data_IF_953175694694
#
_entry.id   IF_953175694694
#
_cell.length_a   1.000
_cell.length_b   1.000
_cell.length_c   1.000
_cell.angle_alpha   90.00
_cell.angle_beta   90.00
_cell.angle_gamma   90.00
#
_symmetry.space_group_name_H-M   'P 1'
#
loop_
_entity.id
_entity.type
_entity.pdbx_description
1 polymer ?
#
# COMPACT_ATOMS: atom_id res chain seq x y z
N UNK A 1 -17.69 42.66 23.09
CA UNK A 1 -18.64 42.26 22.16
C UNK A 1 -17.99 40.24 22.43
N UNK A 2 -18.67 39.26 23.04
CA UNK A 2 -18.72 38.02 22.36
C UNK A 2 -17.80 37.67 21.05
N UNK A 3 -17.22 37.62 20.52
CA UNK A 3 -17.24 36.50 19.35
C UNK A 3 -17.79 35.68 19.43
N UNK A 4 -18.57 35.28 18.52
CA UNK A 4 -19.74 33.92 18.67
C UNK A 4 -19.03 33.31 17.43
N UNK A 5 -18.05 32.47 17.67
CA UNK A 5 -17.06 31.59 16.82
C UNK A 5 -17.99 30.89 15.92
N UNK A 6 -18.23 31.12 14.63
CA UNK A 6 -18.68 29.91 13.64
C UNK A 6 -18.04 28.52 13.31
N UNK A 7 -17.84 27.76 14.08
CA UNK A 7 -16.90 26.58 13.89
C UNK A 7 -17.36 25.79 12.85
N UNK A 8 -18.76 25.63 11.68
CA UNK A 8 -19.03 25.46 10.77
C UNK A 8 -18.16 24.94 9.37
N UNK A 9 -17.41 25.68 9.32
CA UNK A 9 -16.54 25.78 8.27
C UNK A 9 -15.24 25.05 8.71
N UNK A 10 -14.51 25.05 9.67
CA UNK A 10 -13.69 24.26 10.55
C UNK A 10 -13.91 22.77 10.29
N UNK A 11 -15.32 22.35 10.66
CA UNK A 11 -15.93 21.10 10.92
C UNK A 11 -15.89 20.48 9.34
N UNK A 12 -16.44 21.19 8.75
CA UNK A 12 -16.26 20.57 7.15
C UNK A 12 -14.96 20.43 5.93
N UNK A 13 -13.87 21.12 6.67
CA UNK A 13 -12.65 21.29 6.37
C UNK A 13 -12.30 20.30 6.98
N UNK A 14 -12.21 20.25 8.42
CA UNK A 14 -11.80 18.80 8.79
C UNK A 14 -12.46 17.64 8.31
N UNK A 15 -13.21 17.72 8.29
CA UNK A 15 -14.12 16.13 8.21
C UNK A 15 -14.04 15.45 6.81
N UNK A 16 -14.04 16.50 5.97
CA UNK A 16 -13.91 16.18 4.47
C UNK A 16 -12.57 16.46 3.93
N UNK A 17 -12.00 17.27 3.83
CA UNK A 17 -10.60 17.99 3.62
C UNK A 17 -9.35 17.22 4.06
N UNK A 18 -9.14 16.74 5.22
CA UNK A 18 -8.22 16.56 6.03
C UNK A 18 -8.28 14.73 6.35
N UNK A 19 -8.42 14.28 4.93
CA UNK A 19 -7.99 13.53 4.59
C UNK A 19 -6.42 12.69 4.33
N UNK A 20 -5.91 11.27 4.71
CA UNK A 20 -4.79 10.74 3.86
C UNK A 20 -4.45 11.21 2.46
N UNK A 21 -5.58 10.76 1.79
CA UNK A 21 -5.41 11.20 0.34
C UNK A 21 -5.17 12.65 -0.24
N UNK A 22 -5.71 13.65 0.41
CA UNK A 22 -5.46 15.02 -0.15
C UNK A 22 -3.87 14.98 0.13
N UNK A 23 -3.49 14.69 1.31
CA UNK A 23 -1.90 14.75 2.21
C UNK A 23 -1.15 13.61 0.58
N UNK A 24 -1.40 12.93 0.24
CA UNK A 24 -0.68 12.27 -0.88
C UNK A 24 -0.81 13.32 -2.03
N UNK A 25 -1.72 13.35 -2.25
CA UNK A 25 -2.50 14.90 -3.75
C UNK A 25 -1.35 15.89 -3.33
N UNK A 26 -1.48 16.80 -2.59
CA UNK A 26 -0.49 17.70 -1.94
C UNK A 26 0.81 17.16 -2.54
N UNK A 27 1.42 16.06 -2.31
CA UNK A 27 2.60 15.93 -2.83
C UNK A 27 2.86 15.27 -4.33
N UNK A 28 2.01 14.82 -4.63
CA UNK A 28 1.97 14.74 -6.54
C UNK A 28 2.23 16.13 -6.73
N UNK A 29 1.68 17.35 -6.15
CA UNK A 29 1.85 18.44 -6.60
C UNK A 29 2.66 19.23 -6.32
N UNK A 30 2.80 18.63 -5.29
CA UNK A 30 4.20 20.01 -5.03
C UNK A 30 5.55 18.91 -5.61
N UNK A 31 5.52 17.90 -5.52
CA UNK A 31 6.87 16.89 -5.72
C UNK A 31 6.60 16.00 -6.82
N UNK A 32 6.16 16.72 -7.75
CA UNK A 32 6.09 15.79 -9.04
C UNK A 32 7.13 14.37 -9.94
N UNK A 33 7.88 15.55 -10.10
CA UNK A 33 9.29 15.05 -10.35
C UNK A 33 9.84 13.98 -9.49
N UNK A 34 9.78 13.97 -8.24
CA UNK A 34 10.70 13.53 -7.06
C UNK A 34 10.22 12.00 -7.16
N UNK A 35 10.98 11.07 -7.16
CA UNK A 35 11.11 9.72 -6.77
C UNK A 35 10.04 10.01 -5.82
N UNK A 36 8.80 8.70 -5.54
CA UNK A 36 7.77 8.27 -4.70
C UNK A 36 7.84 6.53 -4.08
N UNK A 37 8.81 5.97 -5.27
CA UNK A 37 8.52 4.46 -5.27
C UNK A 37 9.76 4.21 -6.47
N UNK A 38 11.35 3.37 -5.45
CA UNK A 38 12.27 2.68 -5.95
C UNK A 38 12.35 1.63 -6.06
N UNK A 39 12.15 0.83 -6.87
CA UNK A 39 12.66 -0.70 -6.82
C UNK A 39 13.10 -1.39 -7.58
N UNK A 40 14.70 -1.58 -6.51
CA UNK A 40 15.75 -2.23 -6.89
C UNK A 40 16.21 -3.62 -7.26
N UNK A 41 14.66 -4.11 -7.46
CA UNK A 41 14.79 -5.83 -8.27
C UNK A 41 14.63 -5.24 -9.63
N UNK A 42 13.83 -4.39 -10.00
CA UNK A 42 12.83 -4.39 -11.46
C UNK A 42 14.24 -3.42 -12.03
N UNK A 43 14.92 -2.28 -10.82
CA UNK A 43 15.73 -1.47 -11.60
C UNK A 43 14.64 -0.26 -12.02
N UNK A 44 13.58 -0.23 -11.80
CA UNK A 44 12.35 0.80 -11.83
C UNK A 44 12.08 1.57 -10.69
N UNK A 45 11.73 2.74 -11.14
CA UNK A 45 11.24 3.92 -10.28
C UNK A 45 10.28 4.63 -10.81
N UNK A 46 9.01 5.52 -9.54
CA UNK A 46 8.38 6.00 -10.05
C UNK A 46 8.21 7.50 -9.39
N UNK A 47 8.18 8.71 -10.13
CA UNK A 47 8.02 9.51 -9.46
C UNK A 47 6.43 10.04 -8.83
N UNK A 48 6.68 10.66 -7.80
CA UNK A 48 5.15 10.75 -7.65
C UNK A 48 4.17 11.57 -8.90
N UNK A 49 4.50 12.10 -9.60
CA UNK A 49 3.34 12.36 -10.91
C UNK A 49 3.25 11.15 -12.11
N UNK A 50 4.50 10.33 -11.94
CA UNK A 50 3.96 9.20 -12.59
C UNK A 50 3.32 7.66 -11.85
N UNK A 51 3.65 7.90 -10.41
CA UNK A 51 2.74 7.08 -9.82
C UNK A 51 1.46 7.34 -10.06
N UNK A 52 0.77 8.77 -9.63
CA UNK A 52 -0.16 9.15 -9.22
C UNK A 52 -1.16 8.67 -11.04
N UNK A 53 -0.42 8.97 -11.95
CA UNK A 53 -0.99 8.57 -13.22
C UNK A 53 -1.22 6.87 -13.49
N UNK A 54 -0.28 6.50 -12.91
CA UNK A 54 -0.57 4.80 -12.43
C UNK A 54 -1.46 4.32 -11.94
N UNK A 55 -1.87 4.83 -10.38
CA UNK A 55 -2.79 4.91 -9.74
C UNK A 55 -4.15 5.46 -10.50
N UNK A 56 -4.03 6.48 -11.14
CA UNK A 56 -5.55 6.67 -12.23
C UNK A 56 -5.95 6.19 -12.80
N UNK A 57 -5.10 5.39 -13.69
CA UNK A 57 -5.41 4.14 -14.42
C UNK A 57 -6.12 2.72 -13.73
N UNK A 58 -5.41 2.70 -12.50
CA UNK A 58 -5.56 1.59 -11.60
C UNK A 58 -7.34 1.89 -11.02
N UNK A 59 -7.90 3.11 -11.16
CA UNK A 59 -8.66 3.22 -10.54
C UNK A 59 -9.99 3.48 -11.49
N UNK A 60 -9.54 3.99 -12.60
CA UNK A 60 -10.41 3.58 -13.67
C UNK A 60 -10.62 2.40 -14.27
N UNK A 61 -9.95 1.29 -14.23
CA UNK A 61 -10.02 0.06 -13.92
C UNK A 61 -11.03 -0.23 -13.49
N UNK A 62 -10.35 -0.36 -11.79
CA UNK A 62 -11.75 -0.82 -11.29
C UNK A 62 -12.77 -0.15 -11.44
N UNK A 63 -13.42 1.13 -11.73
CA UNK A 63 -14.63 1.64 -11.57
C UNK A 63 -15.23 1.11 -12.91
N UNK A 64 -14.29 0.39 -14.18
CA UNK A 64 -15.27 -0.37 -15.44
C UNK A 64 -15.51 -1.41 -14.83
N UNK A 65 -14.33 -2.17 -13.97
CA UNK A 65 -15.05 -3.13 -13.38
C UNK A 65 -16.50 -3.29 -12.23
N UNK A 66 -17.22 -1.92 -12.42
CA UNK A 66 -18.10 -1.46 -11.31
C UNK A 66 -17.52 -1.73 -9.81
N UNK A 67 -16.60 -1.56 -9.36
CA UNK A 67 -16.11 -0.83 -8.07
C UNK A 67 -16.88 0.43 -7.58
N UNK A 68 -17.43 0.68 -6.68
CA UNK A 68 -17.77 2.04 -6.11
C UNK A 68 -17.22 2.05 -4.36
N UNK A 69 -17.65 2.98 -4.11
CA UNK A 69 -17.32 3.55 -2.72
C UNK A 69 -18.25 2.25 -1.69
N UNK A 70 -17.25 1.93 -1.00
CA UNK A 70 -17.55 0.93 0.50
C UNK A 70 -17.49 -0.67 -0.31
N UNK A 71 -17.16 -0.80 -1.47
CA UNK A 71 -16.64 -1.92 -2.55
C UNK A 71 -14.96 -2.47 -1.39
N UNK A 72 -15.00 -3.78 -1.59
CA UNK A 72 -13.70 -4.20 -1.26
C UNK A 72 -12.42 -4.91 -2.16
N UNK A 73 -11.61 -3.92 -2.23
CA UNK A 73 -10.37 -4.61 -3.53
C UNK A 73 -9.29 -5.44 -2.22
N UNK A 74 -9.28 -6.49 -2.65
CA UNK A 74 -8.38 -6.84 -1.67
C UNK A 74 -7.26 -7.02 -1.80
N UNK A 75 -6.02 -6.73 -1.85
CA UNK A 75 -4.57 -7.34 -2.43
C UNK A 75 -3.78 -8.40 -1.28
N UNK A 76 -3.47 -9.18 -1.98
CA UNK A 76 -2.77 -10.27 -1.01
C UNK A 76 -1.24 -10.02 -2.21
N UNK A 77 -0.21 -9.00 -1.58
CA UNK A 77 1.16 -8.28 -2.45
C UNK A 77 1.98 -8.91 -1.62
N UNK A 78 3.29 -8.61 -1.98
CA UNK A 78 4.30 -8.86 -0.91
C UNK A 78 4.46 -7.15 -1.16
N UNK A 79 5.17 -6.77 -0.39
CA UNK A 79 5.98 -4.99 -0.53
C UNK A 79 6.26 -5.04 -2.28
N UNK A 80 5.84 -4.52 -2.60
CA UNK A 80 5.86 -4.09 -4.24
C UNK A 80 5.09 -3.06 -4.75
N UNK A 81 5.63 -2.56 -6.10
CA UNK A 81 5.13 -1.26 -6.42
C UNK A 81 3.72 -1.29 -7.13
N UNK A 82 3.09 -2.76 -6.87
CA UNK A 82 1.56 -2.99 -7.01
C UNK A 82 0.58 -2.83 -5.73
N UNK A 83 1.47 -3.32 -4.47
CA UNK A 83 1.12 -3.02 -3.00
C UNK A 83 1.00 -1.42 -3.23
N UNK A 84 1.74 -0.21 -3.50
CA UNK A 84 1.86 0.84 -3.01
C UNK A 84 0.47 1.68 -4.06
N UNK A 85 0.49 1.47 -5.62
CA UNK A 85 -0.66 1.17 -6.21
C UNK A 85 -2.25 0.73 -5.27
N UNK A 86 -1.82 0.04 -5.37
CA UNK A 86 -3.16 -0.87 -4.46
C UNK A 86 -3.58 -0.03 -3.05
N UNK A 87 -2.74 0.77 -2.68
CA UNK A 87 -2.57 1.50 -1.20
C UNK A 87 -3.75 3.01 -1.77
N UNK A 88 -3.28 3.24 -2.78
CA UNK A 88 -3.70 4.83 -3.46
C UNK A 88 -5.22 4.25 -4.31
N UNK A 89 -5.27 3.77 -5.43
CA UNK A 89 -6.18 3.94 -6.36
C UNK A 89 -7.24 3.27 -5.33
N UNK A 90 -7.58 2.47 -4.88
CA UNK A 90 -9.08 2.51 -4.11
C UNK A 90 -9.78 3.55 -3.36
N UNK A 91 -8.72 4.17 -2.89
CA UNK A 91 -9.07 5.76 -2.16
C UNK A 91 -9.44 6.36 -2.67
N UNK A 92 -9.21 6.75 -4.14
CA UNK A 92 -9.53 7.78 -5.30
C UNK A 92 -10.98 7.96 -5.80
N UNK A 93 -11.70 6.51 -5.30
CA UNK A 93 -13.09 5.95 -6.04
C UNK A 93 -13.81 5.42 -4.46
N UNK A 94 -13.23 5.75 -3.62
CA UNK A 94 -14.07 5.34 -2.07
C UNK A 94 -13.94 4.49 -1.77
N UNK A 95 -13.30 3.20 -2.14
CA UNK A 95 -13.29 1.54 -2.14
C UNK A 95 -12.65 1.24 -1.11
N UNK A 96 -12.44 0.37 -0.13
CA UNK A 96 -11.53 -0.12 0.63
C UNK A 96 -10.89 -1.15 0.35
N UNK A 97 -9.69 -0.90 0.77
CA UNK A 97 -8.47 -2.00 0.66
C UNK A 97 -8.29 -2.97 1.67
N UNK A 98 -8.56 -4.30 1.04
CA UNK A 98 -8.18 -5.54 2.47
C UNK A 98 -6.89 -5.80 2.11
N UNK A 99 -5.51 -5.63 2.75
CA UNK A 99 -4.45 -5.82 2.98
C UNK A 99 -4.00 -7.27 3.23
N UNK A 100 -4.27 -8.22 2.67
CA UNK A 100 -4.30 -9.74 2.76
C UNK A 100 -2.56 -10.06 3.28
N UNK A 101 -2.74 -10.75 3.85
CA UNK A 101 -1.36 -11.68 4.59
C UNK A 101 -0.80 -12.92 3.31
N UNK A 102 -0.31 -12.70 2.45
CA UNK A 102 0.07 -13.58 1.37
C UNK A 102 0.93 -14.78 1.82
N UNK A 103 1.20 -14.98 3.15
CA UNK A 103 1.68 -16.35 3.79
C UNK A 103 -0.01 -17.13 4.18
N UNK A 104 -0.70 -16.71 3.71
CA UNK A 104 -2.04 -17.71 4.23
C UNK A 104 -1.96 -18.88 3.80
N UNK A 105 -2.10 -20.36 4.10
CA UNK A 105 -2.83 -21.13 3.23
C UNK A 105 -4.00 -20.94 3.03
N UNK A 106 -4.16 -21.77 1.31
CA UNK A 106 -5.40 -21.77 0.64
C UNK A 106 -6.64 -21.40 1.13
N UNK A 107 -6.79 -22.39 2.21
CA UNK A 107 -7.84 -22.98 3.15
C UNK A 107 -8.35 -21.49 3.51
N UNK A 108 -7.02 -20.85 4.44
CA UNK A 108 -7.47 -19.51 5.44
C UNK A 108 -7.91 -18.44 4.20
N UNK A 109 -7.34 -18.24 3.15
CA UNK A 109 -7.41 -17.58 2.07
C UNK A 109 -8.86 -17.59 1.42
N UNK A 110 -9.04 -18.76 1.13
CA UNK A 110 -10.56 -18.96 0.70
C UNK A 110 -12.07 -18.59 2.05
N UNK A 111 -11.34 -19.19 3.33
CA UNK A 111 -12.12 -18.22 4.93
C UNK A 111 -11.66 -16.61 4.71
N UNK A 112 -11.17 -15.81 3.92
CA UNK A 112 -10.57 -14.29 3.74
C UNK A 112 -11.72 -13.67 2.79
N UNK A 113 -12.08 -14.68 1.68
CA UNK A 113 -12.53 -13.86 0.54
C UNK A 113 -14.20 -13.88 1.05
N UNK A 114 -14.47 -15.39 1.47
CA UNK A 114 -15.77 -15.59 2.21
C UNK A 114 -16.40 -14.64 2.83
N UNK A 115 -15.53 -14.09 3.74
CA UNK A 115 -15.56 -13.49 5.17
C UNK A 115 -15.66 -11.64 4.31
N UNK A 116 -15.20 -11.34 3.49
CA UNK A 116 -14.54 -9.76 3.14
C UNK A 116 -15.49 -9.78 1.76
N UNK A 117 -15.95 -11.03 1.10
CA UNK A 117 -16.31 -10.58 0.14
C UNK A 117 -15.76 -9.57 -1.54
N UNK A 118 -14.45 -9.81 -1.37
CA UNK A 118 -13.67 -8.64 -1.86
C UNK A 118 -14.18 -8.68 -3.47
N UNK A 119 -14.59 -7.71 -3.99
CA UNK A 119 -14.99 -7.36 -5.24
C UNK A 119 -14.17 -7.79 -6.72
N UNK A 120 -12.74 -7.33 -6.54
CA UNK A 120 -11.22 -7.34 -7.10
C UNK A 120 -10.41 -7.75 -5.82
N UNK A 121 -9.60 -9.45 -6.86
CA UNK A 121 -8.60 -9.61 -6.08
C UNK A 121 -7.68 -9.38 -6.70
N UNK A 122 -6.22 -8.83 -6.12
CA UNK A 122 -4.57 -8.35 -6.86
C UNK A 122 -3.56 -9.40 -5.97
N UNK A 123 -3.40 -10.33 -6.65
CA UNK A 123 -2.06 -11.00 -5.77
C UNK A 123 -0.85 -11.13 -6.52
N UNK A 124 0.40 -11.26 -5.56
CA UNK A 124 1.81 -11.36 -6.19
C UNK A 124 1.94 -12.86 -6.81
N UNK A 125 2.97 -12.79 -7.92
CA UNK A 125 2.63 -14.03 -8.71
C UNK A 125 3.31 -15.38 -8.00
N UNK A 126 4.30 -15.18 -6.64
CA UNK A 126 4.48 -15.90 -5.82
C UNK A 126 3.43 -17.02 -4.78
N UNK A 127 2.03 -16.15 -4.90
CA UNK A 127 1.79 -17.06 -4.39
C UNK A 127 0.00 -17.23 -5.06
N UNK A 128 0.36 -17.36 -6.50
CA UNK A 128 -0.58 -17.73 -7.18
C UNK A 128 -0.78 -18.94 -7.39
N UNK A 129 -0.55 -19.78 -7.10
CA UNK A 129 -1.00 -21.38 -6.82
C UNK A 129 -2.29 -21.74 -5.77
N UNK A 130 -2.05 -20.49 -4.66
CA UNK A 130 -2.47 -19.93 -3.08
C UNK A 130 -3.84 -20.11 -3.72
N UNK A 131 -3.89 -18.51 -4.26
CA UNK A 131 -5.24 -18.02 -5.16
C UNK A 131 -5.80 -18.75 -5.85
N UNK A 132 -5.56 -19.89 -6.96
CA UNK A 132 -6.26 -21.01 -7.61
C UNK A 132 -7.06 -21.67 -6.79
N UNK A 133 -6.61 -22.51 -5.80
CA UNK A 133 -6.93 -23.13 -4.79
C UNK A 133 -7.60 -22.97 -3.71
N UNK A 134 -7.22 -21.24 -3.66
CA UNK A 134 -9.17 -20.93 -2.65
C UNK A 134 -9.96 -20.52 -3.66
N UNK A 135 -9.63 -20.14 -4.86
CA UNK A 135 -10.84 -19.63 -5.47
C UNK A 135 -11.92 -21.16 -5.54
N UNK A 136 -11.55 -22.17 -5.42
CA UNK A 136 -11.90 -23.72 -5.91
C UNK A 136 -12.43 -23.92 -4.34
N UNK A 137 -12.21 -23.40 -3.21
CA UNK A 137 -12.85 -23.39 -1.68
C UNK A 137 -13.83 -22.88 -1.59
N UNK A 138 -13.95 -21.35 -2.04
CA UNK A 138 -14.36 -20.01 -1.50
C UNK A 138 -15.83 -20.05 -2.16
N UNK A 139 -16.62 -19.43 -1.44
CA UNK A 139 -18.13 -19.69 -2.07
C UNK A 139 -18.17 -18.88 -2.59
N UNK A 140 -17.94 -17.30 -2.36
CA UNK A 140 -17.67 -16.03 -3.21
C UNK A 140 -16.82 -16.29 -4.60
N UNK A 141 -17.41 -15.27 -5.62
CA UNK A 141 -16.86 -15.35 -6.46
C UNK A 141 -16.30 -13.58 -6.62
N UNK A 142 -15.04 -13.00 -7.10
CA UNK A 142 -14.81 -12.45 -7.35
C UNK A 142 -14.98 -11.67 -8.78
N UNK A 143 -15.14 -10.13 -9.30
CA UNK A 143 -15.77 -10.33 -10.79
C UNK A 143 -14.12 -10.48 -11.42
N UNK A 144 -12.76 -9.83 -10.63
CA UNK A 144 -11.97 -9.76 -11.19
C UNK A 144 -10.74 -10.32 -10.64
N UNK A 145 -9.83 -10.90 -10.80
CA UNK A 145 -8.43 -11.57 -10.22
C UNK A 145 -7.68 -10.98 -11.33
N UNK A 146 -6.32 -10.15 -10.46
CA UNK A 146 -5.33 -9.84 -11.13
C UNK A 146 -4.08 -10.47 -10.83
N UNK A 147 -3.29 -10.91 -11.64
CA UNK A 147 -2.22 -10.94 -11.19
C UNK A 147 -0.85 -9.89 -11.36
N UNK A 148 -0.32 -9.36 -10.30
CA UNK A 148 0.99 -8.20 -10.08
C UNK A 148 1.67 -8.86 -9.77
N UNK A 149 2.89 -8.04 -9.82
CA UNK A 149 4.41 -8.20 -8.69
C UNK A 149 5.17 -9.19 -9.70
N UNK A 150 4.93 -9.37 -11.32
CA UNK A 150 5.24 -10.81 -11.66
C UNK A 150 6.96 -10.98 -11.68
N UNK A 151 7.86 -10.79 -11.13
CA UNK A 151 8.90 -10.54 -11.26
C UNK A 151 9.98 -11.83 -11.82
N UNK A 152 8.68 -13.03 -11.32
CA UNK A 152 9.35 -14.34 -11.88
C UNK A 152 9.08 -14.81 -13.12
N UNK A 153 8.10 -14.17 -14.17
CA UNK A 153 7.56 -14.57 -15.10
C UNK A 153 6.62 -15.51 -15.40
N UNK A 154 5.74 -15.81 -14.39
CA UNK A 154 4.64 -16.70 -14.02
C UNK A 154 3.37 -16.30 -15.36
N UNK A 155 3.25 -17.58 -15.81
CA UNK A 155 2.20 -17.28 -16.89
C UNK A 155 0.79 -17.04 -15.99
N UNK A 156 -0.30 -16.23 -16.75
CA UNK A 156 -1.77 -15.75 -16.19
C UNK A 156 -2.47 -16.84 -16.17
N UNK A 157 -2.73 -17.10 -15.09
CA UNK A 157 -4.12 -18.09 -15.31
C UNK A 157 -4.70 -17.80 -16.40
N UNK A 158 -5.78 -18.96 -16.52
CA UNK A 158 -7.08 -18.44 -17.24
C UNK A 158 -8.07 -18.04 -16.55
N UNK A 159 -8.81 -16.69 -17.01
CA UNK A 159 -9.60 -16.05 -16.24
C UNK A 159 -9.30 -14.91 -15.49
N UNK A 160 -7.79 -15.33 -15.25
CA UNK A 160 -7.26 -13.97 -14.58
C UNK A 160 -6.52 -12.65 -15.97
N UNK A 161 -5.99 -11.56 -15.45
CA UNK A 161 -5.43 -10.75 -15.88
C UNK A 161 -3.81 -10.44 -14.88
N UNK A 162 -3.41 -9.76 -16.22
CA UNK A 162 -2.02 -9.45 -15.54
C UNK A 162 -2.61 -7.79 -15.44
N UNK A 163 -1.81 -7.14 -14.54
CA UNK A 163 -1.60 -5.90 -13.57
C UNK A 163 -1.69 -4.89 -14.38
N UNK A 164 -0.51 -5.04 -15.42
CA UNK A 164 -0.12 -4.06 -16.55
C UNK A 164 -1.32 -3.95 -17.65
N UNK A 165 -1.67 -5.64 -18.40
CA UNK A 165 -3.08 -5.33 -19.08
C UNK A 165 -4.08 -4.90 -18.48
N UNK A 166 -4.42 -5.17 -17.31
CA UNK A 166 -5.41 -4.31 -16.95
C UNK A 166 -5.75 -2.88 -16.93
N UNK A 167 -4.75 -2.32 -16.54
CA UNK A 167 -4.09 -1.13 -16.70
C UNK A 167 -4.54 -0.25 -17.83
N UNK A 168 -3.98 -0.98 -18.83
CA UNK A 168 -3.84 -0.52 -20.31
C UNK A 168 -4.89 0.12 -20.98
N UNK A 169 -4.40 1.58 -21.44
CA UNK A 169 -5.66 2.12 -22.00
C UNK A 169 -6.44 2.86 -21.45
N UNK A 170 -6.40 2.73 -19.80
CA UNK A 170 -6.94 3.59 -18.87
C UNK A 170 -6.60 4.93 -18.60
N UNK A 171 -7.36 6.24 -18.83
CA UNK A 171 -7.31 7.25 -18.50
C UNK A 171 -6.06 7.12 -17.13
N UNK A 172 -5.58 8.48 -16.87
CA UNK A 172 -4.01 9.44 -16.52
C UNK A 172 -4.92 10.31 -15.72
N UNK A 173 -5.67 10.61 -16.10
CA UNK A 173 -6.75 11.87 -15.63
C UNK A 173 -7.09 11.49 -13.77
N UNK A 174 -7.16 12.47 -13.11
CA UNK A 174 -8.14 12.12 -11.72
C UNK A 174 -9.91 11.10 -12.11
N UNK A 175 -9.98 10.18 -11.50
CA UNK A 175 -11.40 9.19 -11.55
C UNK A 175 -12.15 10.44 -10.85
N UNK A 176 -13.33 10.32 -11.84
CA UNK A 176 -14.30 11.24 -11.42
C UNK A 176 -15.48 10.39 -10.23
N UNK A 177 -15.84 11.16 -9.14
CA UNK A 177 -16.70 10.41 -8.18
C UNK A 177 -17.87 11.10 -7.87
N UNK A 178 -19.10 11.14 -7.15
CA UNK A 178 -20.27 11.27 -7.34
C UNK A 178 -20.44 11.25 -5.61
N UNK A 179 -19.71 11.34 -4.57
CA UNK A 179 -19.69 11.36 -3.00
C UNK A 179 -18.51 12.12 -3.05
N UNK A 180 -19.18 12.85 -1.77
CA UNK A 180 -17.90 13.40 -0.64
C UNK A 180 -16.57 12.77 0.29
N UNK A 181 -15.33 12.26 -0.40
CA UNK A 181 -14.89 11.90 1.31
C UNK A 181 -14.92 12.27 2.45
N UNK A 182 -14.83 11.48 3.67
CA UNK A 182 -14.97 11.67 4.89
C UNK A 182 -14.45 11.04 5.66
N UNK A 183 -13.76 11.88 7.00
CA UNK A 183 -12.26 11.16 7.41
C UNK A 183 -12.89 9.94 8.50
N UNK A 184 -14.04 9.68 8.58
CA UNK A 184 -14.95 8.20 9.19
C UNK A 184 -14.66 7.41 7.95
N UNK A 185 -15.11 7.56 6.49
CA UNK A 185 -14.74 6.53 5.68
C UNK A 185 -13.85 5.58 5.69
N UNK A 186 -14.66 4.19 6.03
CA UNK A 186 -13.37 3.19 5.73
C UNK A 186 -12.47 3.01 4.83
N UNK A 187 -11.35 2.63 4.83
CA UNK A 187 -10.69 3.11 3.81
C UNK A 187 -9.44 1.60 3.26
N UNK A 188 -9.18 1.38 4.64
CA UNK A 188 -8.59 -0.08 4.61
C UNK A 188 -9.19 -1.07 6.19
N UNK A 189 -8.56 -2.27 5.73
CA UNK A 189 -8.87 -3.45 6.28
C UNK A 189 -7.48 -4.19 6.58
N UNK A 190 -6.80 -4.37 7.85
CA UNK A 190 -5.51 -5.06 8.14
C UNK A 190 -6.12 -6.32 8.53
N UNK A 191 -5.47 -7.60 8.50
CA UNK A 191 -5.79 -8.94 9.12
C UNK A 191 -4.81 -8.90 9.95
N UNK A 192 -5.13 -9.22 11.58
CA UNK A 192 -4.62 -9.90 12.35
C UNK A 192 -4.61 -11.21 12.03
N UNK A 193 -3.20 -11.68 13.13
CA UNK A 193 -3.11 -13.25 13.03
C UNK A 193 -3.97 -13.75 14.61
N UNK A 194 -5.07 -14.06 14.35
CA UNK A 194 -6.43 -14.13 15.67
C UNK A 194 -6.03 -15.52 15.90
N UNK A 195 -6.19 -16.03 17.33
CA UNK A 195 -5.76 -17.11 18.17
C UNK A 195 -6.73 -17.81 17.42
N UNK A 196 -7.89 -17.90 16.84
CA UNK A 196 -9.18 -18.52 15.99
C UNK A 196 -9.05 -18.69 14.97
N UNK A 197 -9.41 -19.78 14.51
CA UNK A 197 -9.21 -20.38 13.21
C UNK A 197 -9.64 -19.22 11.60
N UNK A 198 -10.17 -18.54 12.12
CA UNK A 198 -10.05 -16.87 10.89
C UNK A 198 -9.35 -15.84 11.70
N UNK A 199 -8.72 -15.22 10.46
CA UNK A 199 -8.15 -13.89 10.27
C UNK A 199 -9.26 -13.05 10.28
N UNK A 200 -9.14 -11.72 11.70
CA UNK A 200 -9.84 -11.16 11.79
C UNK A 200 -9.44 -9.67 11.19
N UNK A 201 -10.29 -9.40 10.14
CA UNK A 201 -10.46 -8.09 9.56
C UNK A 201 -10.67 -6.86 10.09
N UNK A 202 -10.05 -5.78 10.66
CA UNK A 202 -9.79 -4.58 11.47
C UNK A 202 -10.14 -3.83 10.28
N UNK A 203 -11.13 -2.97 10.67
CA UNK A 203 -11.42 -1.64 9.66
C UNK A 203 -10.80 -0.20 10.32
N UNK A 204 -10.09 0.26 9.37
CA UNK A 204 -9.73 1.52 9.90
C UNK A 204 -10.15 2.56 8.89
N UNK A 205 -10.78 3.46 9.46
CA UNK A 205 -11.27 4.81 8.54
C UNK A 205 -10.16 5.69 8.61
N UNK A 206 -10.06 6.58 7.52
CA UNK A 206 -9.01 7.66 6.89
C UNK A 206 -8.39 8.53 7.91
N UNK A 207 -9.35 8.90 9.22
CA UNK A 207 -8.46 9.68 10.43
C UNK A 207 -7.39 8.94 11.21
N UNK A 208 -7.61 7.52 10.92
CA UNK A 208 -6.55 6.53 11.80
C UNK A 208 -5.36 6.44 10.57
N UNK A 209 -5.30 6.66 9.21
CA UNK A 209 -4.16 6.63 8.40
C UNK A 209 -3.96 8.04 8.48
N UNK A 210 -4.37 9.28 9.01
CA UNK A 210 -3.81 10.57 8.92
C UNK A 210 -3.15 10.64 10.52
N UNK A 211 -3.51 10.12 11.70
CA UNK A 211 -3.03 10.21 12.55
C UNK A 211 -1.85 9.18 12.74
N UNK A 212 -2.02 7.90 12.43
CA UNK A 212 -0.82 6.96 12.14
C UNK A 212 0.31 7.70 11.35
N UNK A 213 0.19 8.43 10.16
CA UNK A 213 0.74 9.06 9.52
C UNK A 213 1.88 9.90 10.30
N UNK A 214 0.87 11.05 11.49
CA UNK A 214 1.16 12.00 11.72
C UNK A 214 2.88 11.53 12.86
N UNK A 215 1.71 10.44 13.79
CA UNK A 215 2.54 9.71 14.89
C UNK A 215 3.65 9.62 14.38
N UNK A 216 3.87 8.95 13.83
CA UNK A 216 5.48 8.44 12.41
C UNK A 216 6.12 9.43 12.33
N UNK A 217 5.48 10.70 11.32
CA UNK A 217 6.59 11.79 11.03
C UNK A 217 6.98 12.56 12.44
N UNK A 218 6.30 12.37 13.67
CA UNK A 218 6.77 13.51 14.33
C UNK A 218 7.30 12.64 15.29
N UNK A 219 7.39 11.44 15.37
CA UNK A 219 8.55 10.83 16.69
C UNK A 219 9.85 10.45 15.62
N UNK A 220 9.82 10.33 14.56
CA UNK A 220 11.29 9.62 13.56
C UNK A 220 11.54 11.49 12.79
N UNK A 221 11.33 12.47 13.42
CA UNK A 221 11.08 13.56 12.24
C UNK A 221 11.29 13.31 10.28
N UNK A 222 10.14 12.56 10.02
CA UNK A 222 10.36 12.30 8.58
C UNK A 222 10.17 13.56 8.05
N UNK A 223 10.40 13.26 6.82
CA UNK A 223 10.49 14.61 5.73
C UNK A 223 10.85 14.93 4.28
N UNK A 224 10.77 15.50 3.45
CA UNK A 224 10.48 14.70 1.99
C UNK A 224 11.19 14.75 1.08
N UNK A 225 12.79 14.98 1.54
CA UNK A 225 14.11 14.40 1.52
C UNK A 225 14.52 12.82 2.03
N UNK A 226 13.77 12.23 2.95
CA UNK A 226 13.99 11.10 3.19
C UNK A 226 13.81 9.73 2.31
N UNK A 227 14.22 9.07 2.23
CA UNK A 227 14.15 7.91 1.55
C UNK A 227 13.84 6.76 2.49
N UNK A 228 12.94 6.26 2.88
CA UNK A 228 12.27 5.38 3.56
C UNK A 228 12.97 3.29 3.01
N UNK A 229 13.19 2.58 3.80
CA UNK A 229 13.18 0.99 3.46
C UNK A 229 12.77 0.81 4.91
N UNK A 230 11.38 -0.48 4.67
CA UNK A 230 10.90 -1.35 5.79
C UNK A 230 11.21 -2.49 5.28
N UNK A 231 11.72 -3.34 6.10
CA UNK A 231 11.82 -4.78 5.87
C UNK A 231 10.87 -5.41 6.45
N UNK A 232 9.65 -4.95 7.12
CA UNK A 232 8.39 -5.21 7.24
C UNK A 232 7.39 -5.66 6.12
N UNK A 233 6.47 -6.62 6.30
CA UNK A 233 5.50 -6.81 5.21
C UNK A 233 4.31 -5.79 5.32
N UNK A 234 4.30 -5.43 4.05
CA UNK A 234 3.18 -4.06 4.29
C UNK A 234 2.03 -4.32 4.44
N UNK A 235 1.58 -5.52 4.53
CA UNK A 235 0.39 -5.71 4.76
C UNK A 235 0.00 -5.91 6.39
N UNK A 236 0.93 -5.49 7.50
CA UNK A 236 1.05 -5.66 8.67
C UNK A 236 0.71 -3.77 8.95
N UNK A 237 0.69 -3.57 10.09
CA UNK A 237 0.49 -2.24 10.95
C UNK A 237 2.13 -1.53 10.79
N UNK A 238 3.39 -2.69 11.39
CA UNK A 238 4.50 -2.16 11.45
C UNK A 238 5.12 -1.69 10.03
N UNK A 239 4.96 -2.90 9.09
CA UNK A 239 5.20 -2.42 7.34
C UNK A 239 4.37 -1.21 6.87
N UNK A 240 2.68 -1.20 7.20
CA UNK A 240 2.14 -0.01 6.16
C UNK A 240 2.73 1.55 6.93
N UNK A 241 2.47 1.02 8.13
CA UNK A 241 2.07 2.58 9.41
C UNK A 241 3.48 2.76 9.88
N UNK A 242 4.66 2.37 9.79
CA UNK A 242 6.08 2.39 10.00
C UNK A 242 6.99 2.77 9.00
N UNK A 243 6.93 3.90 8.41
CA UNK A 243 7.85 3.84 7.11
C UNK A 243 7.74 3.16 6.04
N UNK A 244 6.38 2.28 6.09
CA UNK A 244 6.19 1.76 4.71
C UNK A 244 4.95 3.17 4.00
N UNK A 245 3.73 2.80 3.36
CA UNK A 245 3.30 3.30 2.72
C UNK A 245 2.45 5.01 3.36
N UNK A 246 1.87 4.61 4.31
CA UNK A 246 0.98 5.71 4.97
C UNK A 246 1.90 6.79 5.23
N UNK A 247 3.04 6.35 6.18
CA UNK A 247 3.52 7.97 6.62
C UNK A 247 4.68 8.64 5.34
N UNK A 248 5.45 7.88 4.40
CA UNK A 248 5.89 8.29 3.49
C UNK A 248 5.64 8.78 2.42
N UNK A 249 4.29 8.45 1.91
CA UNK A 249 3.78 9.28 1.10
C UNK A 249 2.43 10.44 1.75
N UNK A 250 2.84 10.18 2.70
CA UNK A 250 1.84 11.01 3.31
C UNK A 250 3.03 12.76 3.14
N UNK A 251 3.92 12.24 4.04
CA UNK A 251 4.96 13.50 3.97
C UNK A 251 5.68 13.66 2.78
N UNK A 252 5.77 12.99 1.56
CA UNK A 252 6.38 13.32 0.26
C UNK A 252 8.12 12.50 0.09
N UNK A 253 8.30 11.51 1.28
CA UNK A 253 9.47 11.04 0.83
C UNK A 253 9.52 9.35 -0.17
N UNK A 254 10.54 8.85 -0.30
CA UNK A 254 10.56 8.24 -1.33
C UNK A 254 10.70 6.74 -0.63
N UNK A 255 9.77 5.77 -0.78
CA UNK A 255 9.95 4.39 -0.46
C UNK A 255 10.81 2.83 -1.46
N UNK A 256 11.76 2.50 -0.83
CA UNK A 256 12.31 1.90 -1.35
C UNK A 256 11.73 0.51 -1.24
N UNK A 257 11.56 -0.41 -1.69
CA UNK A 257 10.70 -1.75 -1.78
C UNK A 257 11.61 -2.94 -1.73
N UNK A 258 11.30 -3.37 -0.92
CA UNK A 258 11.80 -5.07 -0.24
C UNK A 258 10.73 -6.16 -0.32
N UNK A 259 10.74 -6.96 -1.32
CA UNK A 259 10.26 -7.99 -1.00
C UNK A 259 10.18 -9.12 -0.15
N UNK A 260 11.24 -9.14 -0.12
CA UNK A 260 12.25 -10.17 1.13
C UNK A 260 13.02 -9.82 1.54
N UNK A 261 13.01 -10.04 3.10
CA UNK A 261 14.33 -9.47 3.96
C UNK A 261 15.59 -10.35 3.38
N UNK A 262 16.64 -9.42 3.20
CA UNK A 262 18.42 -10.12 2.64
C UNK A 262 18.99 -9.27 3.28
N UNK A 263 19.75 -9.80 4.47
CA UNK A 263 20.49 -8.49 5.00
C UNK A 263 21.60 -7.70 3.88
N UNK A 264 22.42 -8.71 3.20
CA UNK A 264 23.24 -8.23 2.16
C UNK A 264 22.71 -7.46 1.22
N UNK A 265 21.57 -7.23 1.09
CA UNK A 265 20.77 -6.34 -0.29
C UNK A 265 20.20 -5.21 0.79
N UNK A 266 19.95 -5.45 2.09
CA UNK A 266 19.49 -4.32 2.56
C UNK A 266 20.53 -2.90 2.73
N UNK A 267 22.06 -4.18 2.88
CA UNK A 267 23.46 -2.94 3.44
C UNK A 267 24.02 -2.35 2.26
N UNK A 268 23.60 -3.02 1.16
CA UNK A 268 24.35 -2.36 -0.34
C UNK A 268 22.83 -1.58 -0.75
N UNK A 269 21.56 -1.82 -0.63
CA UNK A 269 20.60 -0.40 -0.87
C UNK A 269 20.57 0.84 0.11
N UNK A 270 20.97 0.49 1.60
CA UNK A 270 21.09 1.78 2.21
C UNK A 270 22.51 2.73 1.44
N UNK A 271 23.18 2.46 0.85
CA UNK A 271 24.26 2.82 -0.02
C UNK A 271 24.04 3.63 -0.91
N UNK A 272 23.44 2.79 -1.63
CA UNK A 272 23.08 2.93 -3.38
C UNK A 272 22.11 4.20 -3.03
N UNK A 273 21.07 3.57 -2.09
CA UNK A 273 19.98 4.56 -2.73
C UNK A 273 19.60 5.77 -1.53
N UNK A 274 21.15 5.98 -0.69
CA UNK A 274 21.48 7.04 0.39
C UNK A 274 19.99 6.96 1.24
N UNK A 275 19.86 5.50 1.82
CA UNK A 275 18.17 5.35 2.87
C UNK A 275 18.75 6.51 4.02
N UNK A 276 17.76 6.94 4.13
CA UNK A 276 17.61 7.79 5.53
C UNK A 276 16.86 7.15 6.85
N UNK A 277 16.06 6.14 6.78
CA UNK A 277 15.24 5.69 7.48
C UNK A 277 14.86 4.16 7.05
N UNK A 278 15.35 3.57 7.72
CA UNK A 278 15.06 2.09 8.04
C UNK A 278 14.69 1.18 9.37
N UNK A 279 13.89 0.58 8.89
CA UNK A 279 12.37 0.14 9.96
C UNK A 279 12.46 -1.66 9.58
N UNK A 280 12.23 -2.19 10.56
CA UNK A 280 12.66 -3.68 10.60
C UNK A 280 12.17 -4.77 12.27
N UNK A 281 11.74 -5.43 12.36
CA UNK A 281 11.25 -6.34 13.45
C UNK A 281 13.20 -6.43 14.18
N UNK A 282 13.46 -6.84 15.35
CA UNK A 282 14.36 -7.02 15.76
C UNK A 282 15.23 -7.59 15.70
N UNK A 283 14.64 -9.17 15.23
CA UNK A 283 15.69 -9.49 14.55
C UNK A 283 16.18 -9.68 13.12
N UNK A 284 15.41 -8.51 12.37
CA UNK A 284 15.74 -8.30 10.90
C UNK A 284 17.08 -7.32 11.07
N UNK A 285 17.23 -6.68 12.63
CA UNK A 285 18.21 -5.44 12.91
C UNK A 285 19.47 -6.07 13.37
N UNK A 286 19.56 -7.01 14.96
CA UNK A 286 20.38 -7.79 14.58
C UNK A 286 20.88 -8.90 13.83
N UNK A 287 20.41 -9.09 12.82
CA UNK A 287 20.58 -10.03 11.17
C UNK A 287 21.70 -9.10 10.16
N UNK A 288 21.14 -7.84 10.71
CA UNK A 288 21.76 -6.62 9.82
C UNK A 288 23.34 -6.05 10.25
N UNK A 289 23.41 -6.12 11.86
CA UNK A 289 24.49 -5.82 12.84
C UNK A 289 25.58 -6.71 12.48
N UNK A 290 25.02 -7.87 12.03
CA UNK A 290 26.01 -9.06 12.16
C UNK A 290 26.54 -9.10 10.81
N UNK A 291 25.72 -8.83 9.85
CA UNK A 291 26.32 -8.82 8.41
C UNK A 291 26.81 -7.62 7.98
N UNK A 292 27.04 -6.30 8.77
CA UNK A 292 27.64 -5.20 9.01
C UNK A 292 28.81 -5.55 9.26
N UNK A 293 28.83 -6.38 10.60
CA UNK A 293 30.54 -6.74 10.93
C UNK A 293 31.22 -7.78 10.01
N UNK A 294 30.33 -8.69 9.40
CA UNK A 294 31.66 -9.22 8.46
C UNK A 294 31.99 -8.72 6.82
N UNK A 295 31.27 -7.48 6.42
CA UNK A 295 30.90 -7.06 5.28
C UNK A 295 30.51 -5.54 5.48
N UNK A 296 31.31 -5.07 6.04
CA UNK A 296 31.06 -3.00 6.36
C UNK A 296 30.74 -2.38 4.75
N UNK A 297 29.30 -1.51 5.24
CA UNK A 297 29.46 -1.22 4.14
C UNK A 297 28.85 0.72 4.65
N UNK A 298 28.57 1.45 3.43
CA UNK A 298 28.35 2.66 4.12
C UNK A 298 27.35 3.15 4.51
N UNK A 299 26.87 3.31 5.87
CA UNK A 299 25.63 3.95 6.26
C UNK A 299 25.68 5.27 7.01
N UNK A 300 26.34 5.75 6.28
CA UNK A 300 26.70 7.56 6.68
C UNK A 300 25.34 8.08 6.50
N UNK A 301 23.98 7.25 5.82
CA UNK A 301 23.03 8.49 5.36
C UNK A 301 21.57 8.13 6.44
N UNK A 302 22.30 6.35 7.21
CA UNK A 302 21.14 6.75 7.96
C UNK A 302 20.99 7.46 9.75
#
# INVERSE_FOLDING_TARGET
MSRTYDDSMFIDTFEHEYTWLNGFMRNVRRFSAKNAIIDPETNRSWTYGSMNKEVNRFAHALQKDGVKKDDIVMAALRNSPAFAMSYVAPRKIGAILLAANFNLASGEMALLIDHNKPKIIIYSANIKNVILEAEKKCSHKPERCILADNIENEAIPEGHVSYEDYIEGMSEDEPQINFRPHIYDEVLRLCTSGTTALPKSVPLNDINEVLSAHDVIMHYPLNPNDACLNMTPWFHRGGCHCGGPCPSFYVGCAVVVMRAFQPKNTLDWVSKYSITFLMGAPANLEMLSRAQERTPKDLSSL
#
